data_IF_683877425648
#
_entry.id   IF_683877425648
#
_cell.length_a   1.000
_cell.length_b   1.000
_cell.length_c   1.000
_cell.angle_alpha   90.00
_cell.angle_beta   90.00
_cell.angle_gamma   90.00
#
_symmetry.space_group_name_H-M   'P 1'
#
loop_
_entity.id
_entity.type
_entity.pdbx_description
1 polymer ?
#
# COMPACT_ATOMS: atom_id res chain seq x y z
N UNK A 1 1.04 -15.58 25.21
CA UNK A 1 2.14 -15.15 24.08
C UNK A 1 1.45 -14.38 22.88
N UNK A 2 1.76 -12.58 23.34
CA UNK A 2 0.52 -11.90 22.36
C UNK A 2 1.88 -10.41 22.87
N UNK A 3 2.61 -10.30 21.94
CA UNK A 3 3.26 -9.43 22.02
C UNK A 3 4.64 -9.18 20.50
N UNK A 4 4.19 -10.03 19.63
CA UNK A 4 5.30 -10.22 18.51
C UNK A 4 5.02 -9.45 17.16
N UNK A 5 3.45 -8.28 17.21
CA UNK A 5 3.02 -7.81 16.03
C UNK A 5 3.05 -6.31 15.83
N UNK A 6 4.11 -5.79 16.37
CA UNK A 6 4.36 -4.02 16.25
C UNK A 6 5.74 -3.72 15.91
N UNK A 7 6.45 -5.05 15.09
CA UNK A 7 7.73 -4.34 14.98
C UNK A 7 8.23 -4.37 13.24
N UNK A 8 7.32 -4.74 12.65
CA UNK A 8 7.52 -4.78 11.03
C UNK A 8 7.43 -3.42 10.37
N UNK A 9 7.12 -2.29 11.07
CA UNK A 9 6.97 -0.60 10.86
C UNK A 9 8.24 0.15 11.21
N UNK A 10 8.98 -0.31 12.34
CA UNK A 10 10.07 -0.02 13.08
C UNK A 10 11.49 -0.78 12.23
N UNK A 11 11.72 -0.60 11.01
CA UNK A 11 13.17 -0.13 10.55
C UNK A 11 13.69 0.98 11.44
N UNK A 12 14.06 1.28 12.67
CA UNK A 12 14.62 2.48 13.37
C UNK A 12 15.40 2.94 12.42
N UNK A 13 14.97 3.95 11.88
CA UNK A 13 15.78 5.28 11.07
C UNK A 13 16.70 5.34 12.20
N UNK A 14 18.68 5.20 12.35
CA UNK A 14 18.92 5.33 12.87
C UNK A 14 18.53 7.30 13.39
N UNK A 15 18.69 7.36 14.48
CA UNK A 15 18.35 9.49 14.58
C UNK A 15 19.23 10.35 13.64
N UNK A 16 19.16 10.42 12.28
CA UNK A 16 20.43 11.08 12.28
C UNK A 16 20.40 12.55 12.99
N UNK A 17 21.89 12.66 12.96
CA UNK A 17 22.47 13.77 13.71
C UNK A 17 22.88 14.70 12.80
N UNK A 18 21.79 15.99 12.13
CA UNK A 18 22.23 16.52 11.31
C UNK A 18 23.84 17.97 11.70
N UNK A 19 23.88 19.00 10.82
CA UNK A 19 25.02 19.72 11.46
C UNK A 19 24.26 20.38 12.25
N UNK A 20 25.38 21.54 12.76
CA UNK A 20 24.42 22.96 13.96
C UNK A 20 24.15 24.00 12.78
N UNK A 21 22.82 24.61 13.26
CA UNK A 21 22.39 25.36 13.10
C UNK A 21 23.45 26.72 11.97
N UNK A 22 24.36 26.86 12.12
CA UNK A 22 25.37 27.77 12.00
C UNK A 22 26.61 27.38 11.33
N UNK A 23 26.22 26.29 10.83
CA UNK A 23 27.33 25.41 9.66
C UNK A 23 27.64 26.25 8.89
N UNK A 24 28.90 26.72 8.49
CA UNK A 24 29.56 27.17 6.80
C UNK A 24 29.15 26.57 5.95
N UNK A 25 28.63 27.01 4.85
CA UNK A 25 28.45 26.61 3.41
C UNK A 25 29.50 26.20 2.96
N UNK A 26 30.91 26.22 3.15
CA UNK A 26 31.55 25.64 2.81
C UNK A 26 32.07 24.31 2.89
N UNK A 27 31.44 24.12 3.75
CA UNK A 27 31.20 22.50 4.17
C UNK A 27 30.35 21.63 4.09
N UNK A 28 29.36 22.13 3.33
CA UNK A 28 28.27 21.42 2.36
C UNK A 28 28.70 20.73 1.00
N UNK A 29 28.05 19.30 1.35
CA UNK A 29 28.59 18.42 0.03
C UNK A 29 27.38 18.07 -0.46
N UNK A 30 27.84 17.47 -1.62
CA UNK A 30 26.86 17.09 -2.53
C UNK A 30 27.54 15.98 -3.69
N UNK A 31 26.18 15.41 -3.64
CA UNK A 31 26.72 13.97 -4.41
C UNK A 31 27.02 13.96 -5.63
N UNK A 32 26.54 14.98 -6.27
CA UNK A 32 26.76 15.72 -7.82
C UNK A 32 27.64 16.68 -7.93
N UNK A 33 28.45 17.44 -6.75
CA UNK A 33 28.88 18.40 -7.58
C UNK A 33 30.12 18.57 -6.05
N UNK A 34 31.39 18.49 -6.86
CA UNK A 34 32.38 18.91 -5.99
C UNK A 34 32.60 20.07 -5.35
N UNK A 35 31.78 21.16 -5.56
CA UNK A 35 31.81 22.49 -4.85
C UNK A 35 30.06 22.85 -4.73
N UNK A 36 29.12 22.78 -4.22
CA UNK A 36 27.75 22.94 -3.95
C UNK A 36 27.70 24.50 -4.47
N UNK A 37 28.62 25.12 -4.01
CA UNK A 37 28.06 27.09 -3.84
C UNK A 37 29.43 27.46 -4.35
N UNK A 38 29.30 28.52 -5.45
CA UNK A 38 29.95 29.00 -6.22
C UNK A 38 29.93 30.67 -5.61
N UNK A 39 30.93 31.37 -5.43
CA UNK A 39 31.29 32.65 -5.00
C UNK A 39 31.34 33.38 -6.63
N UNK A 40 31.29 34.25 -6.49
CA UNK A 40 31.16 35.77 -8.11
C UNK A 40 31.52 37.13 -7.51
N UNK A 41 32.10 37.94 -8.09
CA UNK A 41 32.04 39.15 -8.10
C UNK A 41 31.32 39.82 -9.51
N UNK A 42 30.16 40.61 -9.49
CA UNK A 42 29.48 41.59 -10.35
C UNK A 42 30.79 42.55 -11.01
N UNK A 43 31.58 42.42 -11.00
CA UNK A 43 32.74 42.98 -11.64
C UNK A 43 34.38 42.45 -11.63
N UNK A 44 34.69 42.53 -12.22
CA UNK A 44 36.03 42.20 -12.39
C UNK A 44 36.78 43.70 -11.85
N UNK A 45 36.64 44.60 -12.36
CA UNK A 45 37.31 46.09 -12.44
C UNK A 45 37.24 47.00 -12.00
N UNK A 46 36.26 46.77 -11.59
CA UNK A 46 35.83 47.94 -10.74
C UNK A 46 36.46 48.08 -9.32
N UNK A 47 36.56 49.50 -8.76
CA UNK A 47 36.85 49.18 -7.22
C UNK A 47 36.52 48.25 -6.22
N UNK A 48 37.45 48.07 -5.59
CA UNK A 48 37.61 47.21 -4.32
C UNK A 48 35.83 47.00 -3.58
N UNK A 49 35.78 48.27 -3.74
CA UNK A 49 34.46 48.61 -2.59
C UNK A 49 32.97 48.58 -3.03
N UNK A 50 33.03 48.95 -4.30
CA UNK A 50 32.10 48.89 -5.15
C UNK A 50 31.10 47.63 -5.92
N UNK A 51 32.13 46.45 -5.30
CA UNK A 51 31.83 44.90 -5.96
C UNK A 51 31.04 44.44 -4.82
N UNK A 52 29.64 43.73 -5.73
CA UNK A 52 29.25 42.94 -4.76
C UNK A 52 29.53 41.53 -4.88
N UNK A 53 29.72 40.47 -3.91
CA UNK A 53 29.69 39.25 -3.67
C UNK A 53 28.41 38.54 -3.66
N UNK A 54 28.23 37.83 -4.98
CA UNK A 54 27.42 36.51 -5.08
C UNK A 54 27.52 35.29 -4.94
N UNK A 55 26.83 34.63 -3.93
CA UNK A 55 27.04 33.49 -3.76
C UNK A 55 25.84 32.67 -4.44
N UNK A 56 26.48 31.64 -5.54
CA UNK A 56 25.24 31.01 -6.03
C UNK A 56 25.13 29.15 -5.72
N UNK A 57 24.28 28.51 -5.73
CA UNK A 57 24.31 27.47 -5.77
C UNK A 57 23.81 26.53 -7.01
N UNK A 58 24.80 25.34 -6.59
CA UNK A 58 25.11 24.56 -7.93
C UNK A 58 23.73 23.35 -7.55
N UNK A 59 23.63 23.10 -6.70
CA UNK A 59 22.67 21.77 -6.26
C UNK A 59 20.90 22.65 -5.93
N UNK A 60 20.52 23.44 -6.05
CA UNK A 60 19.70 24.55 -6.58
C UNK A 60 19.69 25.78 -7.65
N UNK A 61 19.57 25.03 -8.62
CA UNK A 61 20.11 26.39 -9.75
C UNK A 61 18.97 27.91 -9.24
N UNK A 62 19.14 28.68 -9.56
CA UNK A 62 18.33 29.75 -9.21
C UNK A 62 18.22 30.69 -7.98
N UNK A 63 19.04 29.59 -6.42
CA UNK A 63 19.21 30.34 -5.38
C UNK A 63 20.66 31.01 -5.14
N UNK A 64 20.49 32.58 -5.19
CA UNK A 64 21.47 33.63 -4.96
C UNK A 64 21.51 34.10 -3.46
N UNK A 65 22.71 33.88 -3.08
CA UNK A 65 22.61 35.30 -1.77
C UNK A 65 23.43 36.30 -2.32
N UNK A 66 23.74 37.47 -2.20
CA UNK A 66 24.01 38.06 -2.55
C UNK A 66 24.90 39.13 -1.25
N UNK A 67 25.73 39.43 -1.08
CA UNK A 67 26.32 40.77 0.13
C UNK A 67 26.70 41.79 -0.22
N UNK A 68 26.54 43.12 -0.20
CA UNK A 68 26.70 44.55 -0.12
C UNK A 68 26.93 44.89 1.09
N UNK A 69 28.21 45.46 1.53
CA UNK A 69 28.05 46.27 3.19
C UNK A 69 27.54 45.49 3.94
N UNK A 70 26.28 46.26 4.76
CA UNK A 70 25.91 45.44 5.55
C UNK A 70 24.51 44.34 5.13
N UNK A 71 24.31 45.11 3.59
CA UNK A 71 23.13 43.93 3.27
C UNK A 71 23.63 42.57 3.02
N UNK A 72 22.88 41.45 3.38
CA UNK A 72 23.04 40.47 3.22
C UNK A 72 21.85 39.62 3.09
N UNK A 73 21.13 39.34 1.63
CA UNK A 73 20.12 39.11 1.29
C UNK A 73 20.24 37.27 0.49
N UNK A 74 18.86 36.33 0.16
CA UNK A 74 18.99 35.55 -0.11
C UNK A 74 17.73 35.30 -1.07
N UNK A 75 17.83 35.01 -2.35
CA UNK A 75 16.50 34.81 -3.35
C UNK A 75 16.81 33.27 -4.38
N UNK A 76 15.68 32.91 -4.14
CA UNK A 76 15.55 31.95 -5.42
C UNK A 76 14.46 31.83 -6.40
N UNK A 77 15.42 32.49 -7.82
CA UNK A 77 14.39 32.55 -8.69
C UNK A 77 15.14 31.06 -9.92
N UNK A 78 13.55 30.11 -9.50
CA UNK A 78 14.01 28.90 -10.67
C UNK A 78 12.64 28.18 -10.64
N UNK A 79 12.49 26.87 -11.20
CA UNK A 79 11.93 26.08 -11.64
C UNK A 79 11.39 25.05 -10.41
N UNK A 80 12.32 25.57 -8.89
CA UNK A 80 12.33 24.50 -8.14
C UNK A 80 12.65 23.07 -8.24
N UNK A 81 13.51 22.79 -9.20
CA UNK A 81 14.10 21.74 -9.99
C UNK A 81 15.61 21.65 -9.22
N UNK A 82 15.85 20.32 -8.21
CA UNK A 82 17.37 20.50 -7.62
C UNK A 82 17.72 19.22 -8.77
N UNK A 83 19.26 20.18 -8.83
CA UNK A 83 19.88 19.97 -10.23
C UNK A 83 20.00 18.06 -9.97
N UNK A 84 19.91 17.36 -10.82
CA UNK A 84 20.58 16.03 -11.28
C UNK A 84 20.88 15.61 -12.18
N UNK A 85 22.49 15.56 -12.52
CA UNK A 85 22.99 14.99 -13.64
C UNK A 85 22.83 13.89 -14.76
N UNK A 86 22.01 13.31 -13.98
CA UNK A 86 21.41 11.89 -14.73
C UNK A 86 20.40 11.94 -15.30
N UNK A 87 19.62 11.67 -14.04
CA UNK A 87 18.14 11.62 -14.17
C UNK A 87 17.86 11.40 -12.70
N UNK A 88 16.29 11.90 -12.77
CA UNK A 88 15.71 11.31 -11.09
C UNK A 88 15.30 9.62 -11.44
N UNK A 89 15.72 9.36 -10.46
CA UNK A 89 15.52 7.76 -9.74
C UNK A 89 13.86 7.92 -9.98
N UNK A 90 12.94 7.56 -10.35
CA UNK A 90 11.86 7.23 -9.93
C UNK A 90 11.87 5.96 -9.15
N UNK A 91 11.07 6.06 -8.32
CA UNK A 91 10.62 5.23 -6.79
C UNK A 91 10.32 3.57 -8.07
N UNK A 92 10.95 2.44 -7.63
CA UNK A 92 10.61 1.18 -8.38
C UNK A 92 9.01 1.08 -7.87
N UNK A 93 8.34 0.25 -8.28
CA UNK A 93 6.98 -0.47 -7.74
C UNK A 93 7.51 -1.08 -5.86
N UNK A 94 6.94 -1.24 -5.16
CA UNK A 94 6.98 -1.37 -3.89
C UNK A 94 7.24 -3.47 -4.06
N UNK A 95 8.29 -3.67 -3.40
CA UNK A 95 8.37 -5.15 -3.59
C UNK A 95 7.16 -6.29 -3.31
N UNK A 96 6.17 -7.08 -4.38
CA UNK A 96 5.03 -7.87 -3.71
C UNK A 96 5.71 -8.60 -2.52
N UNK A 97 4.44 -8.62 -1.77
CA UNK A 97 4.23 -9.51 -0.68
C UNK A 97 4.35 -10.70 -0.76
N UNK A 98 5.10 -10.94 0.28
CA UNK A 98 4.73 -12.81 0.15
C UNK A 98 3.78 -13.43 0.74
N UNK A 99 3.38 -14.69 0.03
CA UNK A 99 2.67 -15.22 0.46
C UNK A 99 2.69 -15.84 1.94
N UNK A 100 1.37 -15.89 2.40
CA UNK A 100 1.42 -16.86 4.06
C UNK A 100 2.37 -18.25 3.66
N UNK A 101 3.52 -18.28 4.82
CA UNK A 101 4.40 -19.55 4.85
C UNK A 101 3.87 -20.38 5.22
N UNK A 102 3.24 -21.85 4.39
CA UNK A 102 2.75 -22.89 4.54
C UNK A 102 3.75 -23.48 5.08
N UNK A 103 3.32 -24.40 6.27
CA UNK A 103 4.18 -25.46 7.22
C UNK A 103 2.97 -26.40 6.75
N UNK A 104 4.10 -27.86 7.11
CA UNK A 104 3.69 -29.03 7.12
C UNK A 104 2.08 -29.24 7.42
N UNK A 105 1.99 -28.74 8.58
CA UNK A 105 0.56 -28.39 9.83
C UNK A 105 -0.78 -28.32 8.67
N UNK A 106 -0.46 -27.27 7.97
CA UNK A 106 -1.57 -26.78 6.79
C UNK A 106 -2.05 -27.65 5.89
N UNK A 107 -1.11 -28.73 5.65
CA UNK A 107 -1.49 -30.15 4.86
C UNK A 107 -2.30 -31.50 5.49
N UNK A 108 -3.31 -31.03 6.33
CA UNK A 108 -3.52 -32.79 6.73
C UNK A 108 -4.34 -33.12 5.82
N UNK A 109 -3.72 -34.45 5.58
CA UNK A 109 -4.45 -35.37 4.83
C UNK A 109 -5.62 -36.12 5.27
N UNK A 110 -7.51 -35.79 5.12
CA UNK A 110 -8.93 -36.72 5.96
C UNK A 110 -8.12 -38.22 5.13
N UNK A 111 -8.48 -38.78 6.40
CA UNK A 111 -8.85 -40.25 5.87
C UNK A 111 -10.37 -40.30 5.26
N UNK A 112 -9.90 -41.43 4.36
CA UNK A 112 -11.50 -41.78 3.21
C UNK A 112 -12.40 -42.09 4.37
N UNK A 113 -13.58 -41.85 3.95
CA UNK A 113 -14.67 -42.50 5.17
C UNK A 113 -14.61 -43.76 4.11
N UNK A 114 -15.42 -44.90 5.66
CA UNK A 114 -14.77 -45.79 5.41
C UNK A 114 -16.52 -46.45 4.65
N UNK A 115 -16.00 -47.84 3.78
CA UNK A 115 -17.69 -48.05 2.92
C UNK A 115 -18.98 -48.12 4.13
N UNK A 116 -18.72 -48.53 5.24
CA UNK A 116 -20.13 -48.62 6.08
C UNK A 116 -20.62 -47.27 6.67
N UNK A 117 -19.60 -45.94 6.30
CA UNK A 117 -19.94 -44.98 6.86
C UNK A 117 -20.61 -44.29 5.44
N UNK A 118 -20.26 -44.68 4.00
CA UNK A 118 -20.57 -44.15 3.25
C UNK A 118 -22.00 -44.71 3.15
N UNK A 119 -22.30 -45.84 3.55
CA UNK A 119 -23.33 -46.42 3.20
C UNK A 119 -24.40 -45.91 3.98
N UNK A 120 -24.24 -45.81 5.14
CA UNK A 120 -25.03 -45.16 6.36
C UNK A 120 -25.18 -43.62 6.19
N UNK A 121 -23.95 -43.00 5.61
CA UNK A 121 -24.59 -41.26 4.93
C UNK A 121 -25.65 -41.90 4.43
N UNK A 122 -25.28 -42.49 2.64
CA UNK A 122 -26.14 -42.61 1.90
C UNK A 122 -28.06 -42.89 2.39
N UNK A 123 -27.64 -43.52 3.57
CA UNK A 123 -29.21 -44.42 3.95
C UNK A 123 -29.53 -43.13 4.71
N UNK A 124 -28.91 -42.22 5.37
CA UNK A 124 -28.99 -41.05 5.99
C UNK A 124 -30.14 -39.87 5.18
N UNK A 125 -29.35 -39.64 3.74
CA UNK A 125 -29.85 -39.10 2.57
C UNK A 125 -31.22 -38.96 2.33
N UNK A 126 -31.64 -40.69 2.39
CA UNK A 126 -32.44 -41.81 1.62
C UNK A 126 -33.62 -41.20 2.88
N UNK A 127 -33.60 -41.38 4.08
CA UNK A 127 -34.12 -41.28 5.30
C UNK A 127 -34.79 -39.30 5.00
N UNK A 128 -33.67 -38.58 4.78
CA UNK A 128 -33.98 -37.10 5.02
C UNK A 128 -34.71 -36.97 3.97
N UNK A 129 -34.59 -37.08 2.80
CA UNK A 129 -35.77 -37.30 1.57
C UNK A 129 -37.15 -37.88 1.63
N UNK A 130 -37.33 -39.25 1.94
CA UNK A 130 -38.15 -39.50 2.75
C UNK A 130 -38.93 -38.98 3.42
N UNK A 131 -38.68 -38.34 4.57
CA UNK A 131 -38.84 -37.22 5.34
C UNK A 131 -39.24 -36.24 5.08
N UNK A 132 -38.57 -35.47 4.17
CA UNK A 132 -39.11 -34.15 3.60
C UNK A 132 -40.72 -34.33 2.31
N UNK A 133 -40.66 -35.54 2.05
CA UNK A 133 -41.56 -35.86 1.02
C UNK A 133 -42.50 -35.93 1.87
N UNK A 134 -42.24 -36.94 2.88
CA UNK A 134 -43.71 -36.92 3.45
C UNK A 134 -44.33 -36.07 4.56
N UNK A 135 -43.02 -35.06 5.27
CA UNK A 135 -44.01 -33.79 5.60
C UNK A 135 -44.36 -32.56 4.48
N UNK A 136 -44.11 -32.84 3.23
CA UNK A 136 -44.92 -32.24 2.52
C UNK A 136 -46.05 -33.24 1.68
N UNK A 137 -46.28 -34.29 2.36
CA UNK A 137 -47.58 -34.80 1.75
C UNK A 137 -48.53 -34.32 2.95
N UNK A 138 -47.93 -34.44 4.34
CA UNK A 138 -48.78 -33.67 5.81
C UNK A 138 -49.33 -32.72 5.23
N UNK A 139 -49.44 -31.94 4.74
CA UNK A 139 -49.95 -30.46 4.31
C UNK A 139 -51.13 -30.42 3.24
N UNK A 140 -51.46 -31.70 2.93
CA UNK A 140 -52.24 -31.76 1.47
C UNK A 140 -53.45 -32.77 2.15
N UNK A 141 -53.43 -33.43 3.50
CA UNK A 141 -54.60 -34.21 3.46
C UNK A 141 -55.45 -33.85 4.74
N UNK A 142 -56.12 -32.80 4.97
CA UNK A 142 -57.02 -32.58 5.73
C UNK A 142 -58.86 -31.48 4.71
N UNK A 143 -58.67 -31.87 3.81
CA UNK A 143 -59.71 -32.04 2.63
C UNK A 143 -59.79 -33.05 1.41
N UNK A 144 -60.47 -33.58 1.84
CA UNK A 144 -61.42 -34.44 1.04
C UNK A 144 -61.90 -35.47 1.78
N UNK A 145 -63.19 -35.27 2.43
CA UNK A 145 -63.97 -36.03 2.47
C UNK A 145 -64.75 -36.24 1.14
N UNK A 146 -65.25 -37.41 0.87
CA UNK A 146 -66.34 -37.84 -0.60
C UNK A 146 -67.47 -37.98 0.00
N UNK A 147 -68.12 -36.72 -0.42
CA UNK A 147 -69.70 -36.55 -0.38
C UNK A 147 -69.97 -36.95 -1.68
N UNK A 148 -71.06 -37.96 -1.71
CA UNK A 148 -72.27 -38.20 -2.51
C UNK A 148 -73.00 -37.51 -4.01
N UNK A 149 -72.88 -37.48 -4.90
CA UNK A 149 -74.48 -37.85 -5.95
C UNK A 149 -74.19 -37.79 -6.94
N UNK A 150 -74.56 -39.03 -7.76
CA UNK A 150 -75.86 -38.85 -8.52
C UNK A 150 -75.51 -37.60 -9.73
N UNK A 151 -76.21 -37.81 -11.18
CA UNK A 151 -76.75 -39.40 -11.90
C UNK A 151 -76.87 -38.34 -13.34
N UNK A 152 -77.40 -39.11 -14.23
CA UNK A 152 -77.85 -38.54 -15.26
C UNK A 152 -77.03 -38.28 -16.63
N UNK A 153 -76.65 -39.39 -17.38
CA UNK A 153 -77.77 -40.06 -18.34
C UNK A 153 -77.55 -39.30 -19.65
N UNK A 154 -77.16 -39.92 -20.71
CA UNK A 154 -77.63 -39.80 -22.29
C UNK A 154 -77.93 -40.64 -23.17
N UNK A 155 -79.06 -40.48 -23.75
CA UNK A 155 -80.23 -41.86 -24.29
C UNK A 155 -78.73 -42.29 -25.34
N UNK A 156 -79.98 -43.77 -25.49
CA UNK A 156 -79.91 -44.12 -27.02
C UNK A 156 -81.77 -44.64 -26.65
#
# INVERSE_FOLDING_TARGET
EEEEEDMEGEELSVPEEGPPILHPCSNDLSDQFTMPWVTRFTSKYTNRNERILILQSNVWPGAYTFTFEKLCESIYVGWGHKYVARNMVLKHLPPVLEEYPHGEEDFIEATDPTPEEEEAYRLSLIKKVKKADEEHLDEYDDELSPETNTEDEDEA
#
